data_IF_035065430507
#
_entry.id   IF_035065430507
#
_cell.length_a   1.000
_cell.length_b   1.000
_cell.length_c   1.000
_cell.angle_alpha   90.00
_cell.angle_beta   90.00
_cell.angle_gamma   90.00
#
_symmetry.space_group_name_H-M   'P 1'
#
loop_
_entity.id
_entity.type
_entity.pdbx_description
1 polymer ?
#
# COMPACT_ATOMS: atom_id res chain seq x y z
N UNK A 1 0.73 28.23 -44.30
CA UNK A 1 1.26 28.80 -42.38
C UNK A 1 1.39 27.65 -41.68
N UNK A 2 2.43 27.29 -41.75
CA UNK A 2 3.01 25.80 -41.12
C UNK A 2 2.77 26.07 -39.77
N UNK A 3 1.56 25.44 -38.61
CA UNK A 3 1.30 25.22 -37.39
C UNK A 3 2.73 24.30 -37.19
N UNK A 4 3.64 25.29 -36.66
CA UNK A 4 4.92 24.97 -35.47
C UNK A 4 4.20 24.46 -34.02
N UNK A 5 3.75 23.45 -33.50
CA UNK A 5 2.99 23.26 -32.33
C UNK A 5 4.71 22.88 -31.78
N UNK A 6 4.74 24.05 -31.14
CA UNK A 6 5.83 23.67 -30.21
C UNK A 6 5.81 22.84 -29.25
N UNK A 7 5.95 21.55 -28.93
CA UNK A 7 6.06 20.60 -28.22
C UNK A 7 7.08 20.77 -27.41
N UNK A 8 6.67 21.64 -26.42
CA UNK A 8 7.94 21.84 -24.99
C UNK A 8 8.18 20.70 -24.33
N UNK A 9 9.45 19.80 -24.43
CA UNK A 9 9.56 18.95 -23.38
C UNK A 9 9.56 18.94 -22.01
N UNK A 10 9.63 20.08 -22.18
CA UNK A 10 10.12 20.51 -20.14
C UNK A 10 8.96 20.53 -19.45
N UNK A 11 7.69 20.72 -19.77
CA UNK A 11 6.45 20.41 -19.92
C UNK A 11 5.72 19.03 -19.18
N UNK A 12 6.27 18.05 -20.35
CA UNK A 12 6.47 16.52 -20.21
C UNK A 12 6.84 15.83 -18.51
N UNK A 13 8.28 15.86 -18.74
CA UNK A 13 8.75 15.56 -17.41
C UNK A 13 8.26 16.33 -16.31
N UNK A 14 8.13 17.46 -16.20
CA UNK A 14 7.78 18.20 -15.07
C UNK A 14 6.02 17.11 -14.35
N UNK A 15 5.26 17.18 -15.43
CA UNK A 15 4.07 16.47 -15.02
C UNK A 15 4.39 14.59 -14.33
N UNK A 16 5.02 14.27 -15.52
CA UNK A 16 5.65 12.83 -15.19
C UNK A 16 6.11 12.69 -13.53
N UNK A 17 6.98 13.72 -13.22
CA UNK A 17 7.58 14.04 -11.43
C UNK A 17 6.62 14.84 -10.63
N UNK A 18 5.16 15.16 -10.64
CA UNK A 18 4.39 15.46 -10.09
C UNK A 18 3.20 14.27 -9.90
N UNK A 19 2.65 13.39 -11.09
CA UNK A 19 2.27 12.11 -10.73
C UNK A 19 2.79 10.98 -9.90
N UNK A 20 4.55 10.91 -9.88
CA UNK A 20 5.36 10.09 -9.35
C UNK A 20 5.56 10.46 -7.90
N UNK A 21 5.44 11.70 -8.01
CA UNK A 21 5.25 12.27 -6.08
C UNK A 21 4.18 11.78 -5.60
N UNK A 22 2.92 11.97 -6.17
CA UNK A 22 1.58 11.24 -5.33
C UNK A 22 1.51 10.27 -5.54
N UNK A 23 1.73 9.64 -6.33
CA UNK A 23 1.63 8.03 -6.53
C UNK A 23 2.61 7.68 -5.50
N UNK A 24 4.18 7.53 -4.84
CA UNK A 24 4.53 7.22 -3.70
C UNK A 24 4.03 8.05 -2.69
N UNK A 25 3.72 9.31 -2.56
CA UNK A 25 2.72 9.50 -1.47
C UNK A 25 1.66 8.79 -0.95
N UNK A 26 1.19 7.85 -1.91
CA UNK A 26 -0.05 6.96 -1.91
C UNK A 26 0.45 5.73 -1.08
N UNK A 27 1.59 5.20 -2.05
CA UNK A 27 1.98 3.64 -1.45
C UNK A 27 2.48 4.27 0.11
N UNK A 28 2.93 4.93 0.40
CA UNK A 28 3.48 5.48 1.79
C UNK A 28 2.50 5.24 2.44
N UNK A 29 1.22 5.92 2.35
CA UNK A 29 0.04 6.36 2.90
C UNK A 29 -0.40 4.60 3.59
N UNK A 30 -0.69 4.04 2.06
CA UNK A 30 -0.96 1.95 1.94
C UNK A 30 0.32 1.30 3.09
N UNK A 31 1.38 1.84 3.41
CA UNK A 31 1.89 0.80 3.52
C UNK A 31 2.11 0.89 4.81
N UNK A 32 1.63 2.35 5.01
CA UNK A 32 1.49 2.79 7.06
C UNK A 32 -0.02 2.36 7.38
N UNK A 33 -0.84 2.05 6.22
CA UNK A 33 -1.79 1.22 6.89
C UNK A 33 -2.20 -0.11 7.09
N UNK A 34 -1.20 -0.83 6.20
CA UNK A 34 -1.32 -1.83 6.38
C UNK A 34 -0.37 -2.18 7.89
N UNK A 35 0.57 -1.71 8.06
CA UNK A 35 1.42 -1.89 9.24
C UNK A 35 0.31 -1.53 10.38
N UNK A 36 -0.10 -0.47 10.24
CA UNK A 36 -1.54 -0.11 11.62
C UNK A 36 -2.83 -1.60 11.61
N UNK A 37 -2.56 -1.68 10.14
CA UNK A 37 -3.86 -2.98 10.57
C UNK A 37 -3.22 -4.62 11.23
N UNK A 38 -1.98 -4.76 10.87
CA UNK A 38 -1.07 -6.09 11.69
C UNK A 38 -0.85 -5.33 13.24
N UNK A 39 -0.89 -4.20 13.63
CA UNK A 39 -0.64 -3.58 14.85
C UNK A 39 -1.85 -3.99 15.80
N UNK A 40 -3.30 -3.58 15.19
CA UNK A 40 -4.97 -3.24 15.75
C UNK A 40 -4.44 -5.40 15.74
N UNK A 41 -4.03 -6.08 14.91
CA UNK A 41 -4.30 -7.24 14.46
C UNK A 41 -3.92 -8.19 15.79
N UNK A 42 -2.29 -7.95 15.81
CA UNK A 42 -1.80 -7.74 17.38
C UNK A 42 -2.15 -7.42 18.55
N UNK A 43 -2.31 -6.82 18.74
CA UNK A 43 -3.19 -5.81 20.11
C UNK A 43 -4.42 -6.61 20.39
N UNK A 44 -4.99 -7.49 19.41
CA UNK A 44 -6.55 -7.91 19.46
C UNK A 44 -6.30 -9.51 20.61
N UNK A 45 -5.05 -10.44 19.27
CA UNK A 45 -4.42 -11.01 20.14
C UNK A 45 -3.80 -10.95 21.11
N UNK A 46 -2.99 -10.36 21.37
CA UNK A 46 -2.35 -10.09 22.77
C UNK A 46 -3.53 -9.64 23.89
N UNK A 47 -4.41 -8.91 23.36
CA UNK A 47 -5.75 -9.15 24.78
C UNK A 47 -6.65 -9.77 25.01
N UNK A 48 -6.56 -11.15 24.45
CA UNK A 48 -7.00 -12.13 23.92
C UNK A 48 -6.23 -13.84 24.76
N UNK A 49 -5.23 -13.19 24.88
CA UNK A 49 -4.21 -14.35 24.99
C UNK A 49 -3.64 -14.95 24.61
N UNK A 50 -3.42 -14.83 23.22
CA UNK A 50 -3.00 -15.75 21.89
C UNK A 50 -1.85 -14.79 21.87
N UNK A 51 -0.54 -15.31 22.37
CA UNK A 51 0.24 -14.54 21.91
C UNK A 51 1.67 -15.34 21.13
N UNK A 52 1.26 -16.32 20.76
CA UNK A 52 2.28 -17.56 19.85
C UNK A 52 2.32 -17.36 18.61
N UNK A 53 0.87 -16.43 17.92
CA UNK A 53 0.88 -16.33 16.68
C UNK A 53 0.84 -14.86 16.56
N UNK A 54 1.50 -14.53 15.40
CA UNK A 54 1.67 -13.13 15.32
C UNK A 54 0.55 -12.61 13.84
N UNK A 55 0.71 -11.14 14.05
CA UNK A 55 -0.65 -10.81 13.03
C UNK A 55 -0.46 -11.63 11.19
N UNK A 56 0.66 -11.55 11.07
CA UNK A 56 1.15 -12.28 9.45
C UNK A 56 0.55 -13.91 9.55
N UNK A 57 0.96 -14.71 10.39
CA UNK A 57 0.79 -15.96 10.67
C UNK A 57 -1.03 -16.53 10.83
N UNK A 58 -1.91 -15.32 11.37
CA UNK A 58 -2.63 -15.39 11.25
C UNK A 58 -3.73 -15.21 10.09
N UNK A 59 -3.34 -14.16 9.34
CA UNK A 59 -3.56 -13.96 8.31
C UNK A 59 -3.38 -15.23 7.00
N UNK A 60 -2.84 -15.31 7.08
CA UNK A 60 -2.36 -16.45 6.29
C UNK A 60 -2.86 -17.98 6.81
N UNK A 61 -3.37 -18.22 8.38
CA UNK A 61 -4.39 -19.56 9.08
C UNK A 61 -5.65 -18.87 8.44
N UNK A 62 -6.53 -17.57 8.26
CA UNK A 62 -7.61 -17.25 7.59
C UNK A 62 -7.51 -17.36 6.22
N UNK A 63 -6.52 -17.05 5.50
CA UNK A 63 -6.80 -17.01 3.59
C UNK A 63 -6.63 -18.91 3.76
N UNK A 64 -6.09 -19.47 4.82
CA UNK A 64 -6.16 -21.32 4.59
C UNK A 64 -7.25 -21.91 4.93
N UNK A 65 -7.61 -21.37 6.30
CA UNK A 65 -8.96 -22.03 6.17
C UNK A 65 -10.13 -21.72 5.63
N UNK A 66 -10.12 -20.93 4.64
CA UNK A 66 -11.18 -20.34 3.75
C UNK A 66 -11.06 -21.50 2.50
N UNK A 67 -9.69 -22.19 2.24
CA UNK A 67 -9.48 -22.63 1.35
C UNK A 67 -9.51 -24.10 1.38
N UNK A 68 -10.11 -24.85 2.35
CA UNK A 68 -10.37 -26.17 3.16
C UNK A 68 -11.85 -26.27 2.24
N UNK A 69 -11.42 -26.96 0.87
CA UNK A 69 -11.98 -28.31 0.51
C UNK A 69 -11.96 -29.52 -0.29
#
# INVERSE_FOLDING_TARGET
MSVHTNLDPSRMTGRNTGFMNSYLETLTLVERLHRLLLDVVKDEFERVGVIEINAVQALLLFNIGENEV
#
